data_IF_098628250639
#
_entry.id   IF_098628250639
#
_cell.length_a   1.000
_cell.length_b   1.000
_cell.length_c   1.000
_cell.angle_alpha   90.00
_cell.angle_beta   90.00
_cell.angle_gamma   90.00
#
_symmetry.space_group_name_H-M   'P 1'
#
loop_
_entity.id
_entity.type
_entity.pdbx_description
1 polymer ?
#
# COMPACT_ATOMS: atom_id res chain seq x y z
N UNK A 1 3.53 15.67 -2.88
CA UNK A 1 3.43 13.92 -2.80
C UNK A 1 4.85 13.59 -2.92
N UNK A 2 5.64 12.64 -2.56
CA UNK A 2 6.36 11.83 -2.73
C UNK A 2 6.48 10.51 -2.12
N UNK A 3 7.35 9.46 -3.06
CA UNK A 3 7.59 8.15 -2.10
C UNK A 3 8.81 7.91 -1.52
N UNK A 4 9.13 7.04 -0.81
CA UNK A 4 10.09 7.22 0.23
C UNK A 4 10.09 5.04 0.96
N UNK A 5 11.12 4.70 0.70
CA UNK A 5 11.41 3.34 1.17
C UNK A 5 12.33 3.66 2.15
N UNK A 6 12.44 4.64 3.07
CA UNK A 6 12.93 4.70 4.64
C UNK A 6 13.23 6.16 4.84
N UNK A 7 13.05 6.67 6.30
CA UNK A 7 13.36 7.67 7.17
C UNK A 7 14.40 8.91 6.22
N UNK A 8 15.51 8.55 5.93
CA UNK A 8 16.71 9.24 5.34
C UNK A 8 15.68 10.06 4.17
N UNK A 9 15.34 9.02 2.80
CA UNK A 9 14.42 9.58 1.94
C UNK A 9 13.50 10.44 2.36
N UNK A 10 12.75 10.10 3.19
CA UNK A 10 11.35 10.45 3.96
C UNK A 10 11.75 12.14 4.47
N UNK A 11 12.90 12.22 5.10
CA UNK A 11 13.18 13.63 5.42
C UNK A 11 13.99 14.75 3.91
N UNK A 12 14.34 14.37 3.22
CA UNK A 12 14.91 15.15 1.99
C UNK A 12 13.57 15.00 1.14
N UNK A 13 12.59 14.67 1.85
CA UNK A 13 11.56 14.80 0.52
C UNK A 13 10.52 15.47 1.38
N UNK A 14 10.30 15.66 2.69
CA UNK A 14 10.40 16.35 3.79
C UNK A 14 10.88 17.99 3.59
N UNK A 15 12.02 17.73 3.76
CA UNK A 15 12.77 19.01 3.42
C UNK A 15 12.44 19.99 1.70
N UNK A 16 11.88 19.08 0.65
CA UNK A 16 12.13 19.60 -0.23
C UNK A 16 9.71 20.26 -0.46
N UNK A 17 9.67 20.04 0.61
CA UNK A 17 8.42 20.91 0.94
C UNK A 17 7.19 19.90 0.32
N UNK A 18 7.47 18.67 0.64
CA UNK A 18 6.59 17.59 0.33
C UNK A 18 5.46 17.48 0.92
N UNK A 19 3.98 17.47 1.39
CA UNK A 19 3.05 17.83 1.97
C UNK A 19 2.41 16.46 2.49
N UNK A 20 2.85 15.51 1.83
CA UNK A 20 2.38 14.07 1.79
C UNK A 20 3.64 13.09 1.54
N UNK A 21 4.09 12.18 2.61
CA UNK A 21 5.11 11.36 2.33
C UNK A 21 4.66 10.14 2.40
N UNK A 22 5.00 8.90 1.42
CA UNK A 22 4.29 7.93 1.04
C UNK A 22 5.47 6.92 1.38
N UNK A 23 5.22 6.28 2.52
CA UNK A 23 5.91 5.12 2.66
C UNK A 23 5.93 3.63 1.89
N UNK A 24 6.70 3.29 1.08
CA UNK A 24 6.90 2.24 -0.19
C UNK A 24 7.57 0.90 0.35
N UNK A 25 6.99 -0.10 0.47
CA UNK A 25 6.90 -1.22 0.93
C UNK A 25 7.64 -2.26 -0.40
N UNK A 26 8.18 -1.65 -1.55
CA UNK A 26 7.91 -2.07 -2.57
C UNK A 26 6.74 -2.73 -3.03
N UNK A 27 7.04 -3.29 -4.32
CA UNK A 27 5.94 -3.87 -5.30
C UNK A 27 4.81 -4.33 -4.62
N UNK A 28 3.28 -4.46 -4.82
CA UNK A 28 2.00 -4.91 -4.35
C UNK A 28 2.28 -6.30 -4.89
N UNK A 29 2.25 -7.29 -3.82
CA UNK A 29 1.93 -8.99 -4.05
C UNK A 29 0.40 -8.86 -4.78
N UNK A 30 -0.05 -9.65 -5.09
CA UNK A 30 -1.62 -10.50 -5.21
C UNK A 30 -1.98 -10.22 -6.71
N UNK A 31 -2.95 -10.82 -7.18
CA UNK A 31 -3.47 -10.74 -8.37
C UNK A 31 -2.83 -11.80 -9.21
N UNK A 32 -3.33 -11.90 -10.80
CA UNK A 32 -2.90 -12.44 -11.68
C UNK A 32 -0.92 -12.66 -12.03
N UNK A 33 -0.69 -11.34 -11.77
CA UNK A 33 0.92 -10.97 -12.37
C UNK A 33 1.28 -10.48 -11.02
N UNK A 34 1.05 -10.25 -9.80
CA UNK A 34 1.89 -9.27 -8.72
C UNK A 34 3.41 -10.40 -8.37
N UNK A 35 4.26 -9.34 -7.30
CA UNK A 35 5.19 -9.61 -7.33
C UNK A 35 5.55 -10.83 -6.78
N UNK A 36 6.31 -11.60 -6.31
CA UNK A 36 6.49 -12.82 -6.24
C UNK A 36 7.60 -12.70 -4.82
N UNK A 37 8.08 -11.40 -4.96
CA UNK A 37 9.33 -11.18 -3.36
C UNK A 37 8.59 -9.53 -2.97
N UNK A 38 8.00 -9.85 -1.73
CA UNK A 38 7.32 -8.53 -1.32
C UNK A 38 7.85 -8.18 0.40
N UNK A 39 7.72 -7.33 0.72
CA UNK A 39 7.20 -7.24 1.79
C UNK A 39 6.39 -7.42 2.45
N UNK A 40 6.44 -8.10 4.17
CA UNK A 40 5.64 -8.61 4.55
C UNK A 40 4.51 -7.45 5.15
N UNK A 41 3.00 -7.92 5.31
CA UNK A 41 2.69 -7.05 6.17
C UNK A 41 2.84 -6.35 7.48
N UNK A 42 4.02 -7.71 8.17
CA UNK A 42 4.54 -7.31 9.11
C UNK A 42 5.87 -6.19 9.00
N UNK A 43 5.97 -6.91 8.25
CA UNK A 43 7.76 -5.80 7.93
C UNK A 43 7.31 -4.66 7.58
N UNK A 44 6.41 -4.66 6.74
CA UNK A 44 5.92 -3.16 6.47
C UNK A 44 5.06 -1.88 7.77
N UNK A 45 4.64 -2.80 9.12
CA UNK A 45 4.41 -1.82 9.93
C UNK A 45 6.01 -1.43 10.52
N UNK A 46 6.77 -2.00 10.83
CA UNK A 46 8.03 -1.39 10.97
C UNK A 46 8.67 -0.52 9.80
N UNK A 47 8.77 -0.68 8.86
CA UNK A 47 9.10 0.24 8.06
C UNK A 47 8.53 1.59 7.94
N UNK A 48 6.94 1.33 7.71
CA UNK A 48 5.68 2.73 8.12
C UNK A 48 6.02 3.22 9.58
N UNK A 49 6.48 2.52 10.29
CA UNK A 49 6.41 3.25 11.74
C UNK A 49 7.55 4.01 11.76
N UNK A 50 9.23 3.92 11.32
CA UNK A 50 10.14 4.63 11.27
C UNK A 50 10.39 5.99 10.29
N UNK A 51 9.57 5.21 9.55
CA UNK A 51 8.92 6.95 8.47
C UNK A 51 7.89 7.51 9.51
N UNK A 52 6.97 7.61 9.97
CA UNK A 52 6.20 8.24 10.81
C UNK A 52 6.73 8.90 11.89
N UNK A 53 7.71 8.25 12.25
CA UNK A 53 8.31 8.68 13.55
C UNK A 53 9.53 9.69 12.92
N UNK A 54 10.34 9.52 12.10
CA UNK A 54 10.83 10.36 11.59
C UNK A 54 10.51 12.10 10.78
N UNK A 55 9.44 11.50 10.51
CA UNK A 55 8.82 12.73 9.54
C UNK A 55 7.83 13.72 10.52
N UNK A 56 7.13 12.67 11.38
CA UNK A 56 6.19 13.60 12.30
C UNK A 56 7.27 14.21 13.64
N UNK A 57 7.97 13.47 14.22
CA UNK A 57 9.44 14.26 14.96
C UNK A 57 9.44 15.50 14.81
N UNK A 58 9.93 15.80 13.13
CA UNK A 58 10.26 17.10 12.78
C UNK A 58 9.34 18.04 11.92
N UNK A 59 7.81 17.58 11.71
CA UNK A 59 6.75 18.18 11.25
C UNK A 59 5.38 17.18 11.61
N UNK A 60 4.61 17.61 12.87
CA UNK A 60 3.49 16.87 13.41
C UNK A 60 2.22 16.84 12.23
N UNK A 61 2.23 18.20 11.50
CA UNK A 61 0.96 18.08 10.69
C UNK A 61 1.17 17.84 9.40
N UNK A 62 2.16 17.25 9.09
CA UNK A 62 2.51 16.39 7.65
C UNK A 62 2.07 14.89 7.63
N UNK A 63 1.03 14.99 6.51
CA UNK A 63 0.21 13.55 6.02
C UNK A 63 1.47 12.80 5.71
N UNK A 64 1.51 11.63 6.29
CA UNK A 64 2.32 10.68 6.24
C UNK A 64 1.41 9.08 5.66
N UNK A 65 1.32 8.31 4.69
CA UNK A 65 0.88 7.29 4.37
C UNK A 65 1.46 6.41 3.71
N UNK A 66 0.97 5.07 3.17
CA UNK A 66 1.85 4.05 3.03
C UNK A 66 0.79 3.17 1.37
N UNK A 67 2.02 2.15 1.35
CA UNK A 67 1.73 1.88 -0.32
C UNK A 67 2.60 0.51 -0.37
N UNK A 68 1.73 -0.22 -1.16
CA UNK A 68 2.74 -1.73 -1.43
C UNK A 68 2.67 -2.62 -0.60
N UNK A 69 4.33 -3.61 -0.81
CA UNK A 69 4.25 -4.71 -0.24
C UNK A 69 3.12 -5.58 -0.03
N UNK A 70 3.17 -6.51 0.91
CA UNK A 70 2.15 -7.32 0.46
C UNK A 70 0.74 -7.29 1.07
N UNK A 71 0.48 -5.78 1.19
CA UNK A 71 -1.03 -5.44 1.39
C UNK A 71 -1.89 -5.54 0.20
N UNK A 72 -2.98 -6.04 0.35
CA UNK A 72 -3.53 -7.04 -1.02
C UNK A 72 -5.21 -6.81 -0.65
N UNK A 73 -5.39 -6.58 0.59
CA UNK A 73 -7.13 -6.17 0.94
C UNK A 73 -7.23 -5.22 1.81
N UNK A 74 -8.52 -5.22 1.88
CA UNK A 74 -9.02 -4.07 2.67
C UNK A 74 -8.61 -4.60 4.27
N UNK A 75 -8.53 -5.69 4.81
CA UNK A 75 -8.43 -6.17 5.76
C UNK A 75 -6.78 -5.97 6.15
N UNK A 76 -5.70 -6.35 5.30
CA UNK A 76 -3.98 -5.69 5.62
C UNK A 76 -3.82 -4.19 5.69
N UNK A 77 -4.53 -3.69 4.72
CA UNK A 77 -5.05 -1.86 5.52
C UNK A 77 -5.30 -1.65 6.19
N UNK A 78 -6.37 -2.11 6.92
CA UNK A 78 -6.90 -1.98 8.38
C UNK A 78 -6.19 -2.45 9.56
N UNK A 79 -4.93 -3.85 9.16
CA UNK A 79 -4.12 -4.17 10.02
C UNK A 79 -3.33 -3.10 10.46
N UNK A 80 -2.66 -2.62 9.25
CA UNK A 80 -1.56 -1.32 9.33
C UNK A 80 -1.83 0.00 9.98
N UNK A 81 -2.89 0.19 9.56
CA UNK A 81 -3.51 1.63 9.95
C UNK A 81 -3.93 1.18 11.67
N UNK A 82 -3.62 -0.05 12.05
CA UNK A 82 -4.48 -0.26 13.60
C UNK A 82 -3.21 -0.14 14.67
N UNK A 83 -1.89 -0.77 13.38
CA UNK A 83 -0.25 -1.20 13.88
C UNK A 83 0.45 0.35 14.15
N UNK A 84 0.34 1.04 12.78
CA UNK A 84 1.13 1.96 12.76
C UNK A 84 0.96 3.43 13.69
N UNK A 85 1.47 3.81 14.71
CA UNK A 85 0.93 5.36 15.52
C UNK A 85 1.13 6.59 14.15
N UNK A 86 0.09 7.07 14.06
CA UNK A 86 0.16 8.55 13.29
C UNK A 86 0.13 8.31 11.91
N UNK A 87 -0.03 7.06 11.43
CA UNK A 87 -0.12 6.81 9.92
C UNK A 87 -1.36 7.32 9.73
N UNK A 88 -1.88 8.54 8.64
CA UNK A 88 -2.87 9.06 8.35
C UNK A 88 -3.91 8.30 6.82
N UNK A 89 -2.92 7.51 6.47
CA UNK A 89 -3.75 6.31 5.59
C UNK A 89 -2.86 5.43 4.55
N UNK A 90 -3.43 5.13 3.92
CA UNK A 90 -3.12 3.88 2.55
C UNK A 90 -3.53 4.84 0.95
N UNK A 91 -2.20 4.89 0.23
CA UNK A 91 -2.33 5.04 -1.40
C UNK A 91 -2.56 3.96 -2.02
N UNK A 92 -4.11 3.51 -2.36
CA UNK A 92 -4.26 2.42 -3.50
C UNK A 92 -3.95 2.64 -4.71
N UNK A 93 -3.36 1.01 -5.03
CA UNK A 93 -2.59 1.51 -6.55
C UNK A 93 -3.44 0.14 -7.04
N UNK A 94 -2.31 -1.05 -7.36
CA UNK A 94 -3.04 -2.52 -7.68
C UNK A 94 -4.16 -2.96 -6.76
N UNK A 95 -4.26 -2.72 -5.39
CA UNK A 95 -4.96 -3.04 -4.52
C UNK A 95 -6.07 -2.25 -4.47
N UNK A 96 -6.62 -1.31 -5.12
CA UNK A 96 -8.00 -0.47 -5.48
C UNK A 96 -8.74 -0.71 -7.31
N UNK A 97 -7.44 -1.03 -8.00
CA UNK A 97 -7.91 -1.12 -9.48
C UNK A 97 -7.68 -2.58 -9.96
N UNK A 98 -6.68 -3.29 -9.74
CA UNK A 98 -6.66 -4.31 -10.97
C UNK A 98 -6.82 -5.62 -10.19
N UNK A 99 -6.75 -5.56 -8.81
CA UNK A 99 -6.99 -6.88 -8.09
C UNK A 99 -8.05 -6.96 -8.40
N UNK A 100 -9.32 -6.50 -8.13
CA UNK A 100 -10.46 -6.54 -8.00
C UNK A 100 -11.03 -6.49 -9.42
N UNK A 101 -10.86 -5.75 -10.34
CA UNK A 101 -11.21 -5.97 -11.63
C UNK A 101 -10.76 -7.28 -12.29
N UNK A 102 -9.45 -7.87 -12.25
CA UNK A 102 -9.12 -8.84 -12.35
C UNK A 102 -9.98 -9.96 -12.03
N UNK A 103 -10.46 -10.13 -10.14
CA UNK A 103 -11.01 -11.22 -10.17
C UNK A 103 -12.70 -11.33 -10.86
N UNK A 104 -13.35 -9.91 -10.59
CA UNK A 104 -14.59 -9.56 -11.08
C UNK A 104 -14.83 -10.25 -12.55
N UNK A 105 -13.99 -9.79 -13.90
CA UNK A 105 -14.15 -9.59 -14.94
C UNK A 105 -13.73 -11.62 -15.40
N UNK A 106 -12.94 -11.90 -14.77
CA UNK A 106 -12.70 -13.49 -14.70
C UNK A 106 -13.43 -14.24 -14.60
N UNK A 107 -14.83 -14.03 -13.44
CA UNK A 107 -15.55 -14.56 -12.76
C UNK A 107 -16.64 -14.55 -13.60
N UNK A 108 -16.86 -13.56 -14.43
CA UNK A 108 -18.27 -13.30 -15.29
C UNK A 108 -17.70 -13.80 -16.79
N UNK A 109 -17.07 -14.17 -16.87
CA UNK A 109 -16.76 -14.49 -18.03
C UNK A 109 -16.55 -16.64 -18.13
N UNK A 110 -15.89 -16.89 -16.68
CA UNK A 110 -16.34 -18.51 -16.47
C UNK A 110 -17.83 -18.20 -16.34
N UNK A 111 -18.52 -18.00 -15.88
CA UNK A 111 -20.22 -18.18 -16.06
C UNK A 111 -20.69 -18.03 -17.32
N UNK A 112 -20.41 -16.90 -18.51
CA UNK A 112 -21.14 -17.75 -19.61
C UNK A 112 -20.27 -18.97 -20.20
N UNK A 113 -19.14 -19.30 -19.84
CA UNK A 113 -18.55 -20.13 -20.35
C UNK A 113 -19.30 -21.27 -20.12
N UNK A 114 -19.95 -21.36 -19.01
CA UNK A 114 -20.47 -22.42 -18.29
C UNK A 114 -21.95 -23.07 -18.53
N UNK A 115 -22.68 -22.22 -19.05
CA UNK A 115 -24.06 -22.29 -19.62
C UNK A 115 -23.79 -23.46 -21.08
N UNK A 116 -23.82 -24.56 -20.24
CA UNK A 116 -24.45 -25.61 -21.36
C UNK A 116 -26.24 -25.28 -22.43
N UNK A 117 -25.79 -26.03 -23.56
CA UNK A 117 -27.16 -25.67 -24.85
C UNK A 117 -28.06 -26.57 -24.32
N UNK A 118 -29.23 -26.69 -24.28
CA UNK A 118 -30.14 -27.38 -24.09
C UNK A 118 -30.51 -28.84 -25.08
#
# INVERSE_FOLDING_TARGET
>A
KAFCTGPEEALKMLEAGCDNIIAHGGNTSGGSIGSKTVTSVDAMVDLVQRIVDAVKGKKPDVIVTCHGGATETPEDVRYLLSKVKGLDGYVGGSTAERIPVEKSISEAVRGFKAIQLP
#
